data_IF_230366348160
#
_entry.id   IF_230366348160
#
_cell.length_a   1.000
_cell.length_b   1.000
_cell.length_c   1.000
_cell.angle_alpha   90.00
_cell.angle_beta   90.00
_cell.angle_gamma   90.00
#
_symmetry.space_group_name_H-M   'P 1'
#
loop_
_entity.id
_entity.type
_entity.pdbx_description
1 polymer ?
#
# COMPACT_ATOMS: atom_id res chain seq x y z
N UNK A 1 -14.40 14.76 17.55
CA UNK A 1 -12.16 14.89 18.10
C UNK A 1 -11.87 13.52 17.28
N UNK A 2 -10.82 13.57 16.46
CA UNK A 2 -10.54 12.29 15.86
C UNK A 2 -9.46 11.61 17.02
N UNK A 3 -9.44 10.52 17.02
CA UNK A 3 -8.53 9.30 17.55
C UNK A 3 -7.44 8.97 16.64
N UNK A 4 -6.15 8.81 17.39
CA UNK A 4 -5.03 8.77 17.00
C UNK A 4 -5.13 6.75 16.16
N UNK A 5 -5.85 6.18 17.18
CA UNK A 5 -5.98 5.02 16.35
C UNK A 5 -7.10 4.06 15.59
N UNK A 6 -8.04 5.08 15.26
CA UNK A 6 -8.74 5.37 13.83
C UNK A 6 -7.47 5.52 12.90
N UNK A 7 -6.59 6.57 12.78
CA UNK A 7 -5.48 6.65 11.90
C UNK A 7 -4.40 5.89 11.73
N UNK A 8 -4.21 4.88 13.04
CA UNK A 8 -3.02 4.20 13.00
C UNK A 8 -3.48 2.76 12.43
N UNK A 9 -5.16 2.34 12.53
CA UNK A 9 -5.54 1.26 11.80
C UNK A 9 -5.14 1.75 10.27
N UNK A 10 -5.88 2.67 10.00
CA UNK A 10 -5.95 3.14 8.96
C UNK A 10 -4.30 2.84 7.73
N UNK A 11 -3.40 3.43 8.72
CA UNK A 11 -2.26 3.58 8.04
C UNK A 11 -1.50 1.94 8.09
N UNK A 12 -2.06 1.21 8.94
CA UNK A 12 -1.55 -0.62 8.99
C UNK A 12 -2.77 -0.82 7.88
N UNK A 13 -3.95 -0.82 7.63
CA UNK A 13 -4.81 -1.02 6.54
C UNK A 13 -3.89 -1.11 5.11
N UNK A 14 -3.32 0.23 4.87
CA UNK A 14 -2.64 0.46 4.02
C UNK A 14 -1.60 -0.23 3.16
N UNK A 15 -0.84 -0.30 4.48
CA UNK A 15 0.33 -1.07 4.18
C UNK A 15 0.77 -2.30 4.08
N UNK A 16 -0.83 -3.14 4.85
CA UNK A 16 -0.98 -4.34 4.59
C UNK A 16 -1.16 -4.50 2.86
N UNK A 17 -2.03 -3.43 2.43
CA UNK A 17 -2.86 -3.82 1.28
C UNK A 17 -1.47 -3.81 0.26
N UNK A 18 -0.93 -2.57 0.66
CA UNK A 18 0.16 -2.74 -0.49
C UNK A 18 1.42 -4.16 -0.38
N UNK A 19 1.69 -4.94 0.65
CA UNK A 19 2.12 -5.68 0.96
C UNK A 19 1.28 -7.04 0.00
N UNK A 20 0.45 -6.83 0.65
CA UNK A 20 -0.96 -8.25 -0.39
C UNK A 20 -0.94 -7.87 -1.87
N UNK A 21 -0.77 -7.07 -2.56
CA UNK A 21 -0.98 -6.63 -3.56
C UNK A 21 0.40 -7.18 -4.64
N UNK A 22 1.46 -6.44 -3.78
CA UNK A 22 2.82 -7.02 -4.52
C UNK A 22 3.17 -8.42 -4.30
N UNK A 23 2.85 -8.83 -3.49
CA UNK A 23 2.89 -10.95 -3.09
C UNK A 23 1.65 -11.30 -3.96
N UNK A 24 1.01 -10.97 -4.54
CA UNK A 24 -0.06 -11.37 -5.20
C UNK A 24 0.40 -11.52 -6.74
N UNK A 25 0.93 -9.77 -7.09
CA UNK A 25 2.03 -10.13 -8.11
C UNK A 25 2.60 -10.91 -8.82
N UNK A 26 3.70 -10.67 -7.50
CA UNK A 26 4.91 -12.03 -7.80
C UNK A 26 4.47 -12.73 -7.80
N UNK A 27 3.64 -13.80 -7.34
CA UNK A 27 3.18 -15.22 -7.02
C UNK A 27 2.46 -15.23 -8.81
N UNK A 28 1.87 -14.00 -9.28
CA UNK A 28 1.01 -14.30 -10.40
C UNK A 28 2.75 -14.62 -11.85
N UNK A 29 3.79 -13.37 -11.61
CA UNK A 29 4.25 -13.64 -12.26
C UNK A 29 5.71 -14.68 -11.61
N UNK A 30 5.55 -15.69 -11.53
CA UNK A 30 6.23 -16.57 -10.77
C UNK A 30 7.33 -17.14 -12.15
N UNK A 31 6.54 -17.55 -12.94
CA UNK A 31 6.83 -18.51 -14.32
C UNK A 31 7.31 -17.33 -15.09
N UNK A 32 7.51 -16.02 -15.35
CA UNK A 32 7.88 -15.35 -16.03
C UNK A 32 8.92 -14.51 -15.41
N UNK A 33 9.80 -13.84 -17.15
CA UNK A 33 10.59 -13.30 -16.55
C UNK A 33 11.16 -11.18 -16.94
N UNK A 34 9.69 -11.28 -16.64
CA UNK A 34 9.67 -9.63 -16.15
C UNK A 34 10.76 -8.77 -15.34
N UNK A 35 10.93 -8.01 -16.47
CA UNK A 35 11.57 -6.67 -15.65
C UNK A 35 11.69 -5.93 -14.07
N UNK A 36 10.13 -5.95 -14.42
CA UNK A 36 9.20 -5.12 -13.00
C UNK A 36 9.24 -5.88 -12.05
N UNK A 37 9.81 -7.23 -11.81
CA UNK A 37 9.88 -8.17 -10.81
C UNK A 37 10.44 -7.55 -9.37
N UNK A 38 11.81 -7.13 -9.95
CA UNK A 38 12.68 -6.67 -9.15
C UNK A 38 11.95 -5.41 -8.47
N UNK A 39 11.57 -4.66 -9.11
CA UNK A 39 10.89 -3.55 -8.37
C UNK A 39 10.20 -3.67 -7.52
N UNK A 40 9.34 -4.65 -7.86
CA UNK A 40 8.13 -5.15 -7.02
C UNK A 40 8.68 -5.50 -5.58
N UNK A 41 10.04 -6.53 -5.39
CA UNK A 41 10.29 -6.87 -4.79
C UNK A 41 10.63 -6.01 -3.70
N UNK A 42 11.78 -4.98 -4.30
CA UNK A 42 12.26 -3.95 -3.46
C UNK A 42 11.14 -3.25 -2.86
N UNK A 43 9.87 -2.80 -3.71
CA UNK A 43 8.88 -2.00 -3.07
C UNK A 43 8.35 -2.56 -2.22
N UNK A 44 7.77 -4.10 -1.79
CA UNK A 44 7.47 -5.11 -1.42
C UNK A 44 8.37 -4.69 -0.06
N UNK A 45 9.69 -4.72 -0.02
CA UNK A 45 10.04 -4.79 1.38
C UNK A 45 9.65 -3.76 1.94
N UNK A 46 9.74 -2.20 1.32
CA UNK A 46 9.97 -1.39 1.96
C UNK A 46 8.67 -1.05 2.54
N UNK A 47 7.66 -1.65 2.13
CA UNK A 47 5.99 -1.68 2.81
C UNK A 47 6.03 -2.82 3.99
N UNK A 48 6.68 -3.55 3.94
CA UNK A 48 7.16 -4.30 5.06
C UNK A 48 7.42 -3.64 6.24
N UNK A 49 8.47 -2.84 6.13
CA UNK A 49 9.61 -2.31 6.87
C UNK A 49 7.99 -0.92 7.56
N UNK A 50 7.42 -0.60 6.71
CA UNK A 50 6.23 0.42 6.41
C UNK A 50 5.11 -0.36 7.86
N UNK A 51 4.91 -1.22 7.35
CA UNK A 51 3.87 -2.13 8.05
C UNK A 51 4.53 -2.89 9.54
N UNK A 52 5.91 -2.95 9.55
CA UNK A 52 6.22 -3.79 10.93
C UNK A 52 6.50 -2.36 11.88
N UNK A 53 6.33 -0.79 11.66
CA UNK A 53 6.79 0.10 12.41
C UNK A 53 4.79 0.73 12.87
N UNK A 54 4.18 0.39 12.01
CA UNK A 54 2.84 0.79 12.26
C UNK A 54 2.53 -0.16 13.12
N UNK A 55 3.35 -1.55 13.02
CA UNK A 55 2.49 -2.58 14.12
C UNK A 55 2.92 -2.11 14.89
N UNK A 56 4.52 -2.22 15.54
CA UNK A 56 4.83 -1.26 16.78
C UNK A 56 3.88 -0.36 17.23
N UNK A 57 3.99 0.87 16.38
CA UNK A 57 2.94 2.21 17.32
C UNK A 57 1.59 1.53 17.67
N UNK A 58 0.87 0.63 17.04
CA UNK A 58 -0.46 0.01 17.37
C UNK A 58 -0.09 -0.85 18.70
N UNK A 59 0.95 -1.77 19.00
CA UNK A 59 1.01 -2.59 19.98
C UNK A 59 1.00 -1.19 21.15
N UNK A 60 2.24 -0.34 20.81
CA UNK A 60 2.41 0.33 22.21
C UNK A 60 1.28 1.37 22.42
N UNK A 61 0.41 1.41 21.49
CA UNK A 61 -1.65 1.72 22.07
C UNK A 61 -2.03 0.52 22.69
N UNK A 62 -1.77 -0.39 22.49
CA UNK A 62 -2.48 -1.59 23.27
C UNK A 62 -3.92 -1.71 22.36
N UNK A 63 -3.55 -1.69 20.88
CA UNK A 63 -4.72 -1.97 19.01
C UNK A 63 -3.96 -3.26 18.70
N UNK A 64 -5.16 -4.01 18.85
CA UNK A 64 -5.02 -5.27 17.69
C UNK A 64 -5.29 -5.07 16.65
N UNK A 65 -4.88 -5.02 15.39
CA UNK A 65 -5.34 -4.33 14.33
C UNK A 65 -6.14 -6.00 13.66
N UNK A 66 -7.49 -5.68 12.88
CA UNK A 66 -7.85 -6.44 12.05
C UNK A 66 -7.72 -6.33 10.71
N UNK A 67 -8.34 -7.91 10.19
CA UNK A 67 -8.10 -7.69 8.75
C UNK A 67 -9.56 -7.40 8.02
N UNK A 68 -9.63 -6.51 7.65
CA UNK A 68 -10.85 -6.24 6.98
C UNK A 68 -11.28 -6.46 5.43
N UNK A 69 -10.67 -7.51 4.71
CA UNK A 69 -10.62 -8.20 3.48
C UNK A 69 -10.36 -7.13 2.49
N UNK A 70 -9.75 -5.69 2.92
CA UNK A 70 -9.59 -4.84 2.05
C UNK A 70 -9.42 -5.17 0.48
N UNK A 71 -8.15 -6.19 1.09
CA UNK A 71 -7.30 -6.70 -0.43
C UNK A 71 -8.43 -6.69 -1.73
N UNK A 72 -9.61 -7.83 -0.90
CA UNK A 72 -10.82 -8.06 -2.47
C UNK A 72 -11.20 -6.91 -2.90
N UNK A 73 -11.26 -6.82 -1.80
CA UNK A 73 -12.75 -5.16 -1.84
C UNK A 73 -11.74 -4.23 -3.49
N UNK A 74 -10.29 -4.42 -3.00
CA UNK A 74 -9.52 -3.21 -3.94
C UNK A 74 -9.41 -4.03 -5.45
N UNK A 75 -9.10 -5.32 -4.89
CA UNK A 75 -8.97 -5.95 -6.23
C UNK A 75 -10.44 -5.81 -7.10
N UNK A 76 -11.42 -5.56 -6.86
CA UNK A 76 -13.11 -5.90 -7.14
C UNK A 76 -13.38 -4.68 -7.84
N UNK A 77 -12.62 -3.62 -6.81
CA UNK A 77 -12.93 -2.04 -7.24
C UNK A 77 -11.63 -1.55 -8.54
N UNK A 78 -10.81 -2.50 -8.81
CA UNK A 78 -10.02 -1.87 -9.84
C UNK A 78 -10.09 -2.86 -11.33
N UNK A 79 -11.26 -3.68 -10.91
CA UNK A 79 -11.56 -5.02 -11.92
C UNK A 79 -10.47 -5.82 -12.81
N UNK A 80 -9.35 -5.96 -11.58
CA UNK A 80 -8.27 -7.01 -12.00
C UNK A 80 -8.78 -8.30 -10.86
N UNK A 81 -8.45 -9.12 -12.31
CA UNK A 81 -8.71 -10.70 -11.97
C UNK A 81 -7.33 -11.58 -11.84
N UNK A 82 -7.30 -11.64 -10.59
CA UNK A 82 -5.92 -12.29 -10.63
C UNK A 82 -5.24 -13.38 -10.83
N UNK A 83 -6.59 -14.14 -10.96
CA UNK A 83 -6.80 -15.70 -11.64
C UNK A 83 -6.44 -15.98 -13.06
N UNK A 84 -7.16 -14.90 -13.88
CA UNK A 84 -7.02 -15.23 -14.85
C UNK A 84 -6.22 -13.61 -15.63
N UNK A 85 -5.31 -13.17 -15.11
CA UNK A 85 -4.83 -12.63 -16.19
C UNK A 85 -3.96 -12.72 -17.37
N UNK A 86 -4.88 -11.94 -18.20
CA UNK A 86 -4.67 -12.64 -20.08
C UNK A 86 -3.29 -11.34 -20.50
N UNK A 87 -3.37 -10.30 -20.22
CA UNK A 87 -1.81 -9.86 -20.38
C UNK A 87 -1.14 -9.27 -18.80
N UNK A 88 -0.14 -9.99 -18.93
CA UNK A 88 1.07 -9.97 -17.75
C UNK A 88 2.33 -9.27 -18.34
N UNK A 89 2.24 -8.17 -19.35
CA UNK A 89 3.33 -7.44 -19.83
C UNK A 89 3.55 -6.58 -18.74
N UNK A 90 5.11 -6.16 -18.49
CA UNK A 90 5.60 -4.99 -17.60
C UNK A 90 5.02 -3.67 -17.96
N UNK A 91 3.95 -3.24 -18.33
CA UNK A 91 3.43 -2.27 -19.28
C UNK A 91 2.10 -2.57 -18.50
N UNK A 92 1.27 -3.38 -18.61
CA UNK A 92 -0.24 -3.72 -17.85
C UNK A 92 0.11 -3.78 -16.23
N UNK A 93 1.14 -4.82 -15.53
CA UNK A 93 1.27 -4.55 -14.28
C UNK A 93 1.83 -3.41 -13.91
N UNK A 94 2.26 -2.45 -14.75
CA UNK A 94 2.49 -1.49 -14.00
C UNK A 94 1.60 -0.19 -13.79
N UNK A 95 0.46 -0.23 -14.99
CA UNK A 95 -0.71 0.12 -14.78
C UNK A 95 -1.49 -0.58 -13.55
N UNK A 96 -1.33 -1.51 -12.99
CA UNK A 96 -2.05 -2.16 -12.22
C UNK A 96 -1.85 -1.76 -10.62
N UNK A 97 -0.38 -1.29 -10.86
CA UNK A 97 0.41 -1.08 -9.41
C UNK A 97 -0.04 0.38 -9.38
N UNK A 98 -0.17 1.13 -10.30
CA UNK A 98 0.00 2.59 -10.77
C UNK A 98 -1.49 3.08 -10.14
N UNK A 99 -2.52 2.20 -10.54
CA UNK A 99 -3.65 2.40 -10.54
C UNK A 99 -4.28 2.79 -8.18
N UNK A 100 -3.07 1.40 -7.79
CA UNK A 100 -3.55 1.11 -6.66
C UNK A 100 -2.78 2.19 -5.88
N UNK A 101 -1.55 2.39 -6.39
CA UNK A 101 -0.81 3.63 -5.61
C UNK A 101 -1.50 5.07 -5.65
N UNK A 102 -2.42 5.40 -6.85
CA UNK A 102 -2.59 6.74 -7.10
C UNK A 102 -4.32 6.63 -6.12
N UNK A 103 -4.76 5.47 -5.67
CA UNK A 103 -6.08 5.32 -4.78
C UNK A 103 -5.27 5.53 -3.31
N UNK A 104 -4.12 5.00 -2.79
CA UNK A 104 -3.72 4.90 -1.92
C UNK A 104 -3.22 5.98 -1.05
N UNK A 105 -2.43 7.02 -2.24
CA UNK A 105 -1.81 8.27 -2.47
C UNK A 105 -3.00 9.16 -1.82
N UNK A 106 -4.25 9.40 -3.12
CA UNK A 106 -5.25 10.04 -3.02
C UNK A 106 -5.71 9.75 -1.29
N UNK A 107 -5.73 8.68 -0.96
CA UNK A 107 -7.02 8.74 0.66
C UNK A 107 -6.05 8.67 1.84
N UNK A 108 -4.55 8.89 1.64
CA UNK A 108 -3.73 8.92 2.40
C UNK A 108 -3.70 10.55 3.09
N UNK A 109 -3.61 11.13 1.71
CA UNK A 109 -3.43 12.76 1.72
C UNK A 109 -4.90 13.12 2.46
N UNK A 110 -5.99 12.77 2.37
CA UNK A 110 -7.09 13.09 2.89
C UNK A 110 -6.94 12.48 4.18
N UNK A 111 -6.81 11.69 4.57
CA UNK A 111 -6.45 11.33 5.90
C UNK A 111 -5.51 12.40 6.57
N UNK A 112 -4.36 12.12 6.00
CA UNK A 112 -3.58 13.17 6.83
C UNK A 112 -4.13 14.65 6.98
N UNK A 113 -4.66 15.23 6.00
CA UNK A 113 -5.49 16.43 6.34
C UNK A 113 -6.72 16.21 7.55
N UNK A 114 -7.32 15.47 7.53
CA UNK A 114 -8.54 14.94 8.53
C UNK A 114 -7.68 14.74 9.99
N UNK A 115 -6.95 14.66 9.99
CA UNK A 115 -6.11 14.50 11.26
C UNK A 115 -5.41 15.20 11.66
N UNK A 116 -4.30 15.81 10.87
CA UNK A 116 -3.37 16.69 11.51
C UNK A 116 -3.35 17.40 12.33
N UNK A 117 -4.39 18.32 12.76
CA UNK A 117 -4.55 19.02 13.85
C UNK A 117 -4.83 18.52 15.22
N UNK A 118 -5.77 17.43 15.04
CA UNK A 118 -6.49 16.00 16.08
C UNK A 118 -5.50 15.20 16.93
N UNK A 119 -4.42 14.74 16.35
CA UNK A 119 -3.58 13.78 16.84
C UNK A 119 -1.91 14.19 17.17
N UNK A 120 -1.16 13.39 18.00
CA UNK A 120 -0.05 14.06 18.15
C UNK A 120 0.97 13.65 16.74
N UNK A 121 1.88 14.51 16.81
CA UNK A 121 2.74 15.04 15.66
C UNK A 121 3.18 13.10 15.54
N UNK A 122 3.62 13.00 15.91
CA UNK A 122 4.47 11.08 15.61
C UNK A 122 3.33 10.21 14.90
N UNK A 123 2.43 10.30 14.98
CA UNK A 123 1.31 9.94 13.90
C UNK A 123 1.13 10.50 13.22
N UNK A 124 1.13 11.75 12.37
CA UNK A 124 0.97 12.16 11.19
C UNK A 124 2.38 12.11 10.87
N UNK A 125 3.53 12.00 11.55
CA UNK A 125 4.67 11.72 10.51
C UNK A 125 5.04 10.52 9.79
N UNK A 126 4.32 9.27 10.74
CA UNK A 126 4.13 8.30 10.47
C UNK A 126 3.28 7.85 8.83
N UNK A 127 2.15 8.74 8.93
CA UNK A 127 1.15 8.73 7.56
C UNK A 127 1.77 9.48 6.32
N UNK A 128 2.82 10.89 7.03
CA UNK A 128 3.47 11.41 5.74
C UNK A 128 4.93 10.10 5.27
N UNK A 129 5.63 9.53 6.25
CA UNK A 129 6.33 8.58 5.84
C UNK A 129 5.41 7.47 4.79
N UNK A 130 4.35 7.21 4.75
CA UNK A 130 4.26 6.00 3.92
C UNK A 130 3.48 7.03 2.55
N UNK A 131 2.98 8.15 3.14
CA UNK A 131 2.64 9.03 1.81
C UNK A 131 3.74 8.96 0.61
N UNK A 132 4.82 9.71 1.46
CA UNK A 132 6.06 10.07 0.94
C UNK A 132 6.52 8.54 0.02
N UNK A 133 6.32 7.28 0.27
CA UNK A 133 6.96 6.35 -0.01
C UNK A 133 6.33 5.69 -1.48
N UNK A 134 4.61 5.97 -1.20
CA UNK A 134 3.57 5.51 -1.53
C UNK A 134 3.87 6.36 -3.37
N UNK A 135 4.16 7.86 -3.06
CA UNK A 135 4.46 8.45 -4.05
C UNK A 135 5.70 7.99 -4.73
N UNK A 136 7.23 7.88 -4.05
CA UNK A 136 8.14 7.48 -4.65
C UNK A 136 7.63 6.11 -5.54
N UNK A 137 7.54 5.13 -4.96
CA UNK A 137 7.09 3.78 -6.01
C UNK A 137 6.33 3.75 -7.18
N UNK A 138 5.44 4.94 -6.87
CA UNK A 138 5.10 5.73 -8.28
C UNK A 138 5.66 5.60 -9.22
N UNK A 139 6.28 6.80 -9.18
CA UNK A 139 7.33 7.53 -10.05
C UNK A 139 8.35 6.04 -10.36
N UNK A 140 8.81 5.32 -9.38
CA UNK A 140 9.84 4.48 -9.88
C UNK A 140 8.69 3.41 -10.86
N UNK A 141 7.95 3.12 -10.88
CA UNK A 141 7.32 2.19 -11.80
C UNK A 141 6.41 2.11 -12.85
N UNK A 142 6.53 4.37 -13.15
CA UNK A 142 6.33 5.08 -14.22
C UNK A 142 6.79 4.47 -15.52
N UNK A 143 8.24 3.89 -14.98
CA UNK A 143 9.51 3.39 -16.30
C UNK A 143 9.02 2.28 -17.03
N UNK A 144 8.54 1.96 -16.53
CA UNK A 144 7.56 -0.01 -17.55
C UNK A 144 6.28 0.56 -18.33
N UNK A 145 6.06 1.82 -18.35
CA UNK A 145 4.80 2.09 -19.00
C UNK A 145 4.76 2.26 -20.39
#
# INVERSE_FOLDING_TARGET
MKDKNELLEYIYQTTDLGKKGYIHLLQALEDKDNKIKKDIEKQLEGYEKLKKETEQKLKDNKIKPKDKGLFIELMNKMGVNMNVMMDNSDSKIAEIIIQGLTMGIIEMEKQIKEYENEVDKEYIKLAKKVLKYQEKCLEEIKKYL
#
